data_IF_129298901717
#
_entry.id   IF_129298901717
#
_cell.length_a   1.000
_cell.length_b   1.000
_cell.length_c   1.000
_cell.angle_alpha   90.00
_cell.angle_beta   90.00
_cell.angle_gamma   90.00
#
_symmetry.space_group_name_H-M   'P 1'
#
loop_
_entity.id
_entity.type
_entity.pdbx_description
1 polymer ?
#
# COMPACT_ATOMS: atom_id res chain seq x y z
N UNK A 1 -16.85 -5.43 -19.52
CA UNK A 1 -17.91 -5.52 -18.76
C UNK A 1 -18.20 -4.91 -17.72
N UNK A 2 -16.82 -4.89 -17.15
CA UNK A 2 -16.39 -4.11 -16.03
C UNK A 2 -15.98 -2.65 -16.17
N UNK A 3 -14.86 -2.20 -17.27
CA UNK A 3 -15.01 -0.87 -17.53
C UNK A 3 -16.14 -0.10 -18.32
N UNK A 4 -17.21 -0.48 -18.89
CA UNK A 4 -18.70 -0.38 -18.67
C UNK A 4 -19.44 0.06 -17.40
N UNK A 5 -19.05 -0.41 -16.39
CA UNK A 5 -20.46 -0.61 -15.19
C UNK A 5 -19.72 0.88 -14.37
N UNK A 6 -17.96 0.70 -13.85
CA UNK A 6 -17.42 1.60 -13.48
C UNK A 6 -17.45 2.81 -14.24
N UNK A 7 -17.95 2.83 -15.15
CA UNK A 7 -18.46 4.09 -15.88
C UNK A 7 -19.28 4.74 -15.62
N UNK A 8 -20.31 3.99 -15.47
CA UNK A 8 -21.91 4.17 -14.94
C UNK A 8 -21.99 4.26 -13.99
N UNK A 9 -21.14 4.29 -12.95
CA UNK A 9 -21.17 4.22 -11.28
C UNK A 9 -20.46 5.60 -11.05
N UNK A 10 -19.45 6.04 -11.93
CA UNK A 10 -18.70 7.66 -11.88
C UNK A 10 -19.51 8.42 -12.24
N UNK A 11 -20.23 7.97 -13.49
CA UNK A 11 -21.06 9.41 -13.65
C UNK A 11 -22.48 9.73 -12.78
N UNK A 12 -22.63 8.62 -11.63
CA UNK A 12 -24.01 9.16 -10.90
C UNK A 12 -23.36 9.18 -9.32
N UNK A 13 -22.27 9.79 -9.72
CA UNK A 13 -21.07 10.06 -8.07
C UNK A 13 -21.56 11.91 -8.34
N UNK A 14 -21.76 12.60 -7.14
CA UNK A 14 -21.42 14.23 -7.25
C UNK A 14 -20.30 14.62 -7.88
N UNK A 15 -20.33 15.98 -8.41
CA UNK A 15 -19.22 16.65 -9.15
C UNK A 15 -18.35 16.72 -8.62
N UNK A 16 -17.87 16.93 -7.28
CA UNK A 16 -16.53 17.20 -6.79
C UNK A 16 -16.00 15.75 -6.42
N UNK A 17 -17.13 14.68 -6.26
CA UNK A 17 -16.24 13.27 -6.05
C UNK A 17 -15.95 12.45 -6.84
N UNK A 18 -16.65 12.77 -8.26
CA UNK A 18 -16.87 12.46 -9.26
C UNK A 18 -15.10 12.96 -10.04
N UNK A 19 -14.72 14.09 -9.77
CA UNK A 19 -13.34 14.75 -10.03
C UNK A 19 -12.39 13.40 -9.36
N UNK A 20 -12.37 13.36 -8.04
CA UNK A 20 -11.53 12.84 -6.92
C UNK A 20 -11.36 11.28 -7.22
N UNK A 21 -12.32 10.67 -7.48
CA UNK A 21 -12.17 9.19 -8.61
C UNK A 21 -11.59 9.24 -9.77
N UNK A 22 -12.09 10.48 -10.64
CA UNK A 22 -11.98 10.30 -11.75
C UNK A 22 -9.93 10.58 -11.86
N UNK A 23 -9.36 11.46 -10.98
CA UNK A 23 -8.17 11.46 -11.24
C UNK A 23 -7.38 10.42 -10.25
N UNK A 24 -7.86 9.69 -9.13
CA UNK A 24 -7.31 8.50 -8.86
C UNK A 24 -7.27 7.42 -9.85
N UNK A 25 -8.49 7.35 -10.56
CA UNK A 25 -8.78 6.42 -11.37
C UNK A 25 -7.86 6.64 -12.80
N UNK A 26 -7.21 7.73 -12.96
CA UNK A 26 -5.85 8.02 -14.16
C UNK A 26 -4.66 7.94 -13.58
N UNK A 27 -4.09 7.25 -12.54
CA UNK A 27 -3.13 6.57 -12.06
C UNK A 27 -3.13 4.93 -12.83
N UNK A 28 -1.82 4.50 -12.97
CA UNK A 28 -1.50 2.93 -13.09
C UNK A 28 -2.38 2.29 -11.73
N UNK A 29 -2.51 0.96 -12.12
CA UNK A 29 -2.84 0.26 -10.19
C UNK A 29 -1.01 -0.10 -9.36
N UNK A 30 -0.30 0.11 -10.42
CA UNK A 30 1.12 0.29 -9.40
C UNK A 30 1.54 1.37 -9.31
N UNK A 31 1.29 2.06 -9.64
CA UNK A 31 1.48 4.15 -9.40
C UNK A 31 0.41 4.16 -7.66
N UNK A 32 1.42 4.77 -6.71
CA UNK A 32 1.38 5.01 -5.53
C UNK A 32 -0.36 6.18 -5.67
N UNK A 33 -0.19 7.16 -6.46
CA UNK A 33 -2.10 7.68 -6.93
C UNK A 33 -3.30 7.04 -6.94
N UNK A 34 -2.65 5.57 -7.06
CA UNK A 34 -4.61 5.28 -7.59
C UNK A 34 -4.30 3.96 -5.89
N UNK A 35 -3.69 4.63 -5.33
CA UNK A 35 -4.45 4.07 -3.81
C UNK A 35 -4.67 5.18 -2.53
N UNK A 36 -3.74 6.42 -2.72
CA UNK A 36 -4.10 7.70 -2.24
C UNK A 36 -5.93 8.06 -1.90
N UNK A 37 -6.29 8.69 -1.11
CA UNK A 37 -7.57 8.89 -0.75
C UNK A 37 -7.37 10.74 -0.78
N UNK A 38 -8.85 11.11 -1.30
CA UNK A 38 -8.98 13.02 -0.68
C UNK A 38 -9.50 12.86 0.59
N UNK A 39 -9.67 12.08 1.14
CA UNK A 39 -10.16 12.13 2.79
C UNK A 39 -9.29 13.06 3.70
N UNK A 40 -8.61 14.13 3.61
CA UNK A 40 -7.94 14.62 4.62
C UNK A 40 -8.15 16.07 4.89
N UNK A 41 -7.52 17.22 5.59
CA UNK A 41 -7.76 18.30 5.93
C UNK A 41 -6.40 19.40 5.58
N UNK A 42 -6.68 20.08 4.60
CA UNK A 42 -5.59 21.12 4.21
C UNK A 42 -6.10 22.40 4.55
N UNK A 43 -4.92 23.59 4.96
CA UNK A 43 -5.18 24.72 5.44
C UNK A 43 -3.94 25.25 4.87
N UNK A 44 -4.00 26.84 4.84
CA UNK A 44 -3.04 27.16 4.23
C UNK A 44 -2.02 28.24 5.06
N UNK A 45 -0.26 28.35 5.05
CA UNK A 45 0.67 28.46 6.05
C UNK A 45 0.69 30.18 6.36
N UNK A 46 -0.49 31.20 5.39
CA UNK A 46 -0.68 32.31 6.07
C UNK A 46 -2.04 32.30 7.16
N UNK A 47 -2.67 31.31 7.57
CA UNK A 47 -3.80 31.32 8.91
C UNK A 47 -2.68 31.32 9.76
N UNK A 48 -4.05 32.18 10.90
CA UNK A 48 -3.37 32.17 12.56
C UNK A 48 -4.19 31.16 13.06
N UNK A 49 -3.97 30.58 14.17
CA UNK A 49 -4.22 29.44 14.70
C UNK A 49 -5.74 29.30 14.77
N UNK A 50 -5.89 30.73 14.99
CA UNK A 50 -7.86 30.05 15.20
C UNK A 50 -8.27 30.09 13.76
N UNK A 51 -8.02 31.04 12.74
CA UNK A 51 -8.26 30.78 11.50
C UNK A 51 -8.19 28.77 10.75
N UNK A 52 -7.36 28.64 11.32
CA UNK A 52 -6.55 27.08 11.25
C UNK A 52 -8.02 26.52 11.90
N UNK A 53 -8.01 26.66 12.92
CA UNK A 53 -8.92 25.60 13.82
C UNK A 53 -10.41 25.76 13.24
N UNK A 54 -10.61 26.57 12.87
CA UNK A 54 -11.61 27.26 12.26
C UNK A 54 -12.39 26.49 11.09
N UNK A 55 -11.31 26.30 9.85
CA UNK A 55 -11.19 25.75 9.08
C UNK A 55 -11.25 24.47 9.28
N UNK A 56 -10.43 23.51 9.77
CA UNK A 56 -10.74 22.66 10.51
C UNK A 56 -12.01 21.66 10.63
N UNK A 57 -12.34 22.61 11.68
CA UNK A 57 -13.80 22.15 12.10
C UNK A 57 -15.30 22.00 10.59
N UNK A 58 -14.95 22.78 10.30
CA UNK A 58 -15.73 22.95 8.23
C UNK A 58 -15.28 22.00 7.60
N UNK A 59 -13.92 21.65 7.71
CA UNK A 59 -13.37 20.00 7.05
C UNK A 59 -13.96 18.93 7.32
N UNK A 60 -13.33 18.75 8.37
CA UNK A 60 -13.99 17.54 9.70
C UNK A 60 -15.18 17.37 9.73
N UNK A 61 -16.13 18.26 9.12
CA UNK A 61 -17.75 18.06 8.64
C UNK A 61 -17.90 16.60 7.16
N UNK A 62 -17.15 17.17 6.84
CA UNK A 62 -17.10 16.00 5.64
C UNK A 62 -15.43 14.85 5.70
N UNK A 63 -14.51 15.00 6.21
CA UNK A 63 -13.41 14.59 6.36
C UNK A 63 -13.07 13.89 7.74
N UNK A 64 -12.85 12.56 7.46
CA UNK A 64 -12.68 11.63 9.06
C UNK A 64 -11.35 11.43 9.85
N UNK A 65 -10.40 11.59 8.30
CA UNK A 65 -9.29 11.77 8.25
C UNK A 65 -8.19 13.26 9.11
N UNK A 66 -8.83 13.56 10.63
CA UNK A 66 -8.37 14.52 10.68
C UNK A 66 -7.05 14.46 11.91
N UNK A 67 -6.66 13.70 12.35
CA UNK A 67 -5.41 13.52 12.95
C UNK A 67 -4.14 14.16 12.74
N UNK A 68 -3.47 14.33 10.84
CA UNK A 68 -2.75 15.16 10.48
C UNK A 68 -3.07 16.24 9.71
N UNK A 69 -3.23 17.32 9.60
CA UNK A 69 -3.86 18.45 8.88
C UNK A 69 -2.44 18.72 8.03
N UNK A 70 -2.80 18.89 6.86
CA UNK A 70 -1.32 19.50 5.79
C UNK A 70 -1.38 20.95 5.18
N UNK A 71 -0.77 21.00 5.44
CA UNK A 71 -0.18 22.55 5.40
C UNK A 71 -0.12 23.09 3.70
N UNK A 72 -0.84 23.82 2.89
CA UNK A 72 -0.11 24.48 1.72
C UNK A 72 0.21 25.90 1.68
N UNK A 73 1.23 26.47 0.69
CA UNK A 73 1.26 27.25 0.53
C UNK A 73 0.55 28.13 -0.37
N UNK A 74 0.20 29.23 -0.45
CA UNK A 74 -0.66 30.18 -1.48
C UNK A 74 -0.80 29.82 -2.55
N UNK A 75 0.44 29.47 -3.22
CA UNK A 75 0.34 28.83 -4.20
C UNK A 75 0.08 27.36 -4.82
N UNK A 76 -0.84 26.47 -3.68
CA UNK A 76 -1.50 25.19 -3.48
C UNK A 76 0.17 24.29 -3.03
N UNK A 77 1.17 24.66 -2.74
CA UNK A 77 2.52 23.63 -2.77
C UNK A 77 2.48 23.16 -1.53
N UNK A 78 3.02 21.63 -1.34
CA UNK A 78 3.24 21.46 -0.03
C UNK A 78 3.84 22.24 0.67
N UNK A 79 3.73 22.38 2.21
CA UNK A 79 4.86 22.86 3.04
C UNK A 79 5.22 22.19 4.27
N UNK A 80 4.34 21.39 4.96
CA UNK A 80 4.80 20.47 5.77
C UNK A 80 3.10 20.02 6.65
N UNK A 81 3.00 19.34 7.63
CA UNK A 81 2.37 18.99 8.22
C UNK A 81 2.07 19.91 9.56
N UNK A 82 0.51 19.62 10.32
CA UNK A 82 0.42 19.18 11.69
C UNK A 82 -0.59 18.54 12.55
N UNK A 83 0.39 17.97 12.99
CA UNK A 83 -0.06 17.10 14.54
C UNK A 83 -1.67 18.03 14.80
N UNK A 84 -3.38 17.31 14.97
CA UNK A 84 -4.05 17.81 15.61
C UNK A 84 -3.97 18.29 16.95
N UNK A 85 -3.30 17.32 18.03
CA UNK A 85 -3.07 17.45 18.87
C UNK A 85 -2.22 18.75 19.15
N UNK A 86 -1.57 19.15 18.59
CA UNK A 86 -0.43 20.43 18.36
C UNK A 86 -1.03 21.73 18.02
N UNK A 87 -2.22 21.89 17.31
CA UNK A 87 -3.24 22.47 16.94
C UNK A 87 -4.32 22.77 18.02
N UNK A 88 -4.82 22.08 19.00
CA UNK A 88 -5.57 22.17 19.65
C UNK A 88 -4.77 22.82 21.22
N UNK A 89 -3.66 22.43 21.48
CA UNK A 89 -2.52 23.01 22.98
C UNK A 89 -2.37 24.46 22.31
N UNK A 90 -2.51 24.99 21.26
CA UNK A 90 -1.46 25.94 20.31
C UNK A 90 -2.58 27.02 21.29
N UNK A 91 -1.67 28.22 21.38
CA UNK A 91 -2.49 29.53 21.69
C UNK A 91 -3.08 30.37 20.57
N UNK A 92 -3.81 30.85 20.81
CA UNK A 92 -4.48 32.05 19.83
C UNK A 92 -3.38 32.95 18.96
N UNK A 93 -2.94 33.26 19.77
CA UNK A 93 -1.98 34.65 18.98
C UNK A 93 -0.72 33.92 18.94
N UNK A 94 -0.73 32.05 18.56
CA UNK A 94 0.59 31.53 18.30
C UNK A 94 0.85 31.73 16.71
N UNK A 95 2.17 31.55 16.07
CA UNK A 95 2.54 31.74 14.94
C UNK A 95 1.89 30.19 14.38
N UNK A 96 1.38 29.77 13.21
CA UNK A 96 0.55 28.60 13.21
C UNK A 96 2.41 28.04 12.37
N UNK A 97 3.33 28.83 11.87
CA UNK A 97 4.65 28.60 10.96
C UNK A 97 5.36 27.62 12.47
N UNK A 98 5.49 27.97 13.67
CA UNK A 98 5.95 27.34 14.28
C UNK A 98 5.48 25.81 14.81
N UNK A 99 3.89 25.30 14.46
CA UNK A 99 3.64 24.47 14.88
C UNK A 99 3.72 23.36 13.46
N UNK A 100 4.01 23.90 12.18
CA UNK A 100 4.75 23.01 10.99
C UNK A 100 5.75 22.14 11.38
N UNK A 101 5.72 20.68 11.00
CA UNK A 101 6.44 20.50 10.37
C UNK A 101 6.68 20.27 9.07
N UNK A 102 8.23 21.16 8.41
CA UNK A 102 8.36 21.22 7.31
C UNK A 102 9.03 19.99 6.89
N UNK A 103 9.95 19.03 7.89
CA UNK A 103 10.53 18.01 7.40
C UNK A 103 9.26 16.67 7.38
N UNK A 104 8.32 17.01 7.21
CA UNK A 104 6.97 15.74 7.20
C UNK A 104 7.91 15.00 5.55
N UNK A 105 7.34 13.45 5.75
CA UNK A 105 7.72 12.89 4.71
C UNK A 105 6.54 12.44 3.64
N UNK A 106 6.74 12.09 2.21
CA UNK A 106 5.65 13.07 1.47
C UNK A 106 6.41 11.67 0.10
N UNK A 107 5.43 11.04 -0.92
CA UNK A 107 5.60 10.47 -1.79
C UNK A 107 4.98 10.98 -3.41
N UNK A 108 5.83 10.85 -4.52
CA UNK A 108 5.10 11.02 -5.95
C UNK A 108 3.63 10.28 -5.92
N UNK A 109 2.65 11.10 -6.74
CA UNK A 109 1.76 10.01 -7.28
C UNK A 109 1.84 8.91 -8.30
N UNK A 110 3.21 9.47 -9.20
CA UNK A 110 3.66 8.78 -10.40
C UNK A 110 4.77 7.45 -9.56
N UNK A 111 4.75 7.44 -8.42
CA UNK A 111 6.09 6.85 -7.73
C UNK A 111 5.53 5.03 -7.71
N UNK A 112 6.19 3.89 -8.01
CA UNK A 112 5.67 2.68 -8.41
C UNK A 112 5.79 2.22 -6.67
N UNK A 113 4.69 1.50 -6.85
CA UNK A 113 4.39 1.17 -5.34
C UNK A 113 5.83 0.19 -4.67
N UNK A 114 6.03 -0.80 -5.72
CA UNK A 114 7.42 -1.61 -4.99
C UNK A 114 8.25 -1.05 -4.45
N UNK A 115 8.45 -0.14 -5.06
CA UNK A 115 9.53 0.72 -5.04
C UNK A 115 10.03 1.60 -3.86
N UNK A 116 8.90 2.36 -3.33
CA UNK A 116 8.22 2.87 -2.13
C UNK A 116 8.05 2.07 -0.67
N UNK A 117 7.18 1.56 -1.06
CA UNK A 117 6.76 0.50 0.31
C UNK A 117 7.93 -0.04 1.53
N UNK A 118 8.96 -0.21 1.01
CA UNK A 118 9.72 -0.36 2.00
C UNK A 118 10.11 0.81 2.67
N UNK A 119 10.19 1.86 2.17
CA UNK A 119 10.10 3.43 2.81
C UNK A 119 8.89 3.75 3.55
N UNK A 120 7.69 3.45 3.31
CA UNK A 120 6.18 3.79 3.84
C UNK A 120 6.38 3.31 4.93
N UNK A 121 6.87 1.57 5.16
CA UNK A 121 6.35 0.74 6.34
C UNK A 121 7.11 0.85 7.50
N UNK A 122 8.51 2.13 6.93
CA UNK A 122 9.08 2.46 8.18
C UNK A 122 8.29 3.49 8.67
N UNK A 123 7.76 4.72 7.86
CA UNK A 123 6.96 5.77 8.66
C UNK A 123 6.04 5.69 9.56
N UNK A 124 5.93 6.24 10.49
CA UNK A 124 5.29 5.77 12.05
C UNK A 124 4.01 7.05 12.11
N UNK A 125 3.69 8.09 10.92
CA UNK A 125 2.92 8.82 10.76
C UNK A 125 1.44 8.21 10.50
N UNK A 126 0.26 8.73 10.43
CA UNK A 126 -1.16 8.37 10.50
C UNK A 126 -0.94 8.61 8.68
N UNK A 127 -0.94 9.75 8.27
CA UNK A 127 -0.95 9.58 6.93
C UNK A 127 0.05 10.19 6.15
N UNK A 128 0.22 10.02 4.83
CA UNK A 128 1.35 10.73 4.22
C UNK A 128 0.63 11.32 3.05
N UNK A 129 1.55 12.30 2.68
CA UNK A 129 0.93 13.66 1.67
C UNK A 129 1.47 12.58 -0.04
N UNK A 130 0.25 12.73 -0.70
CA UNK A 130 0.82 12.26 -2.02
C UNK A 130 0.66 13.60 -3.01
N UNK A 131 1.77 13.88 -3.64
CA UNK A 131 1.87 14.87 -4.03
C UNK A 131 2.25 14.78 -5.92
N UNK A 132 1.90 15.67 -6.36
CA UNK A 132 2.29 15.97 -8.12
C UNK A 132 3.85 15.98 -8.39
N UNK A 133 4.22 16.36 -9.21
CA UNK A 133 5.89 16.57 -9.95
C UNK A 133 5.43 18.10 -9.52
N UNK A 134 4.92 18.93 -9.53
CA UNK A 134 5.06 20.30 -9.36
C UNK A 134 4.93 20.69 -7.37
N UNK A 135 4.76 19.84 -6.70
CA UNK A 135 4.82 19.56 -5.06
C UNK A 135 3.50 20.42 -4.80
N UNK A 136 2.51 19.85 -6.06
CA UNK A 136 1.52 20.33 -5.38
C UNK A 136 0.26 18.50 -3.87
N UNK A 137 -0.66 19.01 -3.63
CA UNK A 137 -0.96 17.98 -2.74
C UNK A 137 -2.31 17.37 -3.57
N UNK A 138 -2.02 15.96 -3.78
CA UNK A 138 -3.14 15.52 -4.30
C UNK A 138 -4.10 15.09 -3.62
N UNK A 139 -3.51 14.04 -2.30
CA UNK A 139 -4.19 13.11 -1.67
C UNK A 139 -3.23 12.83 -0.43
N UNK A 140 -3.54 11.44 0.30
CA UNK A 140 -3.17 11.06 1.25
C UNK A 140 -3.32 9.58 1.42
N UNK A 141 -2.03 8.94 1.56
CA UNK A 141 -1.94 7.17 1.84
C UNK A 141 -2.32 7.40 3.65
N UNK A 142 -2.98 6.43 4.24
CA UNK A 142 -3.12 6.31 5.18
C UNK A 142 -2.11 4.90 5.65
N UNK A 143 -1.94 5.00 7.55
CA UNK A 143 -1.39 3.73 7.87
C UNK A 143 -2.14 2.56 7.55
N UNK A 144 -3.39 2.34 7.36
CA UNK A 144 -4.26 1.13 6.83
C UNK A 144 -3.64 1.13 5.61
N UNK A 145 -4.11 1.91 4.78
CA UNK A 145 -3.78 1.42 2.96
C UNK A 145 -2.32 0.76 3.29
N UNK A 146 -1.50 1.62 3.90
CA UNK A 146 0.04 1.32 3.72
C UNK A 146 -0.20 -0.43 3.83
N UNK A 147 -0.58 -0.37 5.22
CA UNK A 147 -0.38 -1.68 5.99
C UNK A 147 -1.32 -3.08 4.77
N UNK A 148 -2.48 -2.56 4.43
CA UNK A 148 -2.86 -3.41 3.28
C UNK A 148 -2.02 -3.35 2.00
N UNK A 149 -1.44 -2.52 1.29
CA UNK A 149 -0.46 -2.79 0.46
C UNK A 149 0.67 -3.63 0.73
N UNK A 150 1.00 -3.90 1.81
CA UNK A 150 1.94 -4.28 2.79
C UNK A 150 1.60 -6.24 2.51
N UNK A 151 0.14 -6.29 2.55
CA UNK A 151 -0.42 -7.89 2.81
C UNK A 151 -0.38 -8.18 1.47
N UNK A 152 -1.03 -7.35 0.65
CA UNK A 152 -1.20 -7.60 -0.79
C UNK A 152 0.12 -7.86 -1.35
N UNK A 153 1.15 -7.38 -1.26
CA UNK A 153 2.48 -7.22 -1.84
C UNK A 153 2.85 -8.75 -1.26
N UNK A 154 3.32 -9.23 -0.17
CA UNK A 154 3.35 -10.32 0.82
C UNK A 154 2.45 -11.29 -0.12
N UNK A 155 1.24 -11.36 0.09
CA UNK A 155 0.45 -12.36 -0.57
C UNK A 155 0.80 -12.26 -2.11
N UNK A 156 1.13 -12.14 -3.16
CA UNK A 156 1.82 -11.66 -4.40
C UNK A 156 2.96 -13.03 -4.16
N UNK A 157 3.50 -11.95 -3.27
CA UNK A 157 5.41 -13.18 -3.25
C UNK A 157 4.73 -14.22 -3.16
N UNK A 158 4.50 -14.53 -1.77
CA UNK A 158 3.64 -16.38 -1.23
C UNK A 158 3.05 -17.28 -2.48
N UNK A 159 2.19 -16.21 -3.03
CA UNK A 159 1.39 -17.09 -4.55
C UNK A 159 3.00 -17.21 -5.65
N UNK A 160 3.17 -16.21 -6.15
CA UNK A 160 4.36 -16.81 -7.11
C UNK A 160 5.54 -17.43 -6.52
N UNK A 161 5.97 -17.72 -5.41
CA UNK A 161 6.58 -19.28 -4.63
C UNK A 161 5.91 -20.46 -4.62
N UNK A 162 4.74 -20.08 -4.74
CA UNK A 162 3.99 -21.26 -4.68
C UNK A 162 3.02 -21.77 -6.49
N UNK A 163 3.45 -20.81 -7.17
CA UNK A 163 3.27 -21.15 -8.75
C UNK A 163 1.95 -20.52 -8.92
N UNK A 164 1.65 -19.62 -7.89
CA UNK A 164 -0.02 -19.17 -8.40
C UNK A 164 -0.25 -17.86 -8.21
N UNK A 165 -0.84 -17.42 -9.09
CA UNK A 165 -1.66 -16.05 -9.07
C UNK A 165 -1.82 -15.04 -8.04
N UNK A 166 -1.58 -14.17 -7.25
CA UNK A 166 -2.92 -13.49 -6.09
C UNK A 166 -4.25 -13.62 -6.24
N UNK A 167 -4.55 -12.98 -7.38
CA UNK A 167 -5.96 -13.28 -7.39
C UNK A 167 -6.26 -14.34 -8.43
N UNK A 168 -6.77 -15.12 -6.96
CA UNK A 168 -7.56 -16.29 -7.30
C UNK A 168 -8.98 -15.78 -7.17
N UNK A 169 -9.70 -15.85 -8.27
CA UNK A 169 -11.28 -15.04 -8.57
C UNK A 169 -11.64 -16.92 -8.05
N UNK A 170 -12.49 -16.04 -7.10
CA UNK A 170 -13.35 -17.56 -6.46
C UNK A 170 -14.35 -17.90 -7.47
N UNK A 171 -14.29 -16.98 -8.44
CA UNK A 171 -15.67 -17.36 -9.56
C UNK A 171 -14.66 -17.82 -10.68
N UNK A 172 -13.68 -18.03 -10.93
CA UNK A 172 -12.66 -18.81 -11.59
C UNK A 172 -12.63 -20.19 -11.70
N UNK A 173 -13.20 -20.79 -13.58
CA UNK A 173 -13.82 -22.06 -13.46
C UNK A 173 -12.47 -22.91 -13.32
N UNK A 174 -12.50 -24.12 -12.61
CA UNK A 174 -11.89 -25.19 -12.12
C UNK A 174 -10.83 -25.77 -13.59
N UNK A 175 -11.10 -25.24 -15.05
CA UNK A 175 -10.16 -25.53 -15.61
C UNK A 175 -9.05 -24.61 -16.19
N UNK A 176 -9.38 -23.15 -15.77
CA UNK A 176 -8.39 -22.10 -15.84
C UNK A 176 -7.37 -22.08 -14.88
N UNK A 177 -8.13 -22.20 -13.89
CA UNK A 177 -7.26 -22.65 -12.22
C UNK A 177 -6.02 -23.68 -12.27
N UNK A 178 -6.93 -24.44 -12.77
CA UNK A 178 -5.78 -26.41 -12.80
C UNK A 178 -4.63 -25.40 -14.44
N UNK A 179 -5.05 -24.79 -15.47
CA UNK A 179 -4.11 -24.25 -16.37
C UNK A 179 -3.05 -23.16 -15.43
N UNK A 180 -3.04 -22.65 -15.02
CA UNK A 180 -2.18 -21.57 -14.33
C UNK A 180 -1.68 -22.49 -13.27
N UNK A 181 -1.71 -23.60 -12.60
CA UNK A 181 -0.82 -24.37 -11.62
C UNK A 181 -0.35 -25.84 -11.95
N UNK A 182 -0.01 -26.03 -13.34
CA UNK A 182 -0.26 -27.42 -14.04
C UNK A 182 0.90 -26.91 -13.83
N UNK A 183 1.75 -25.75 -14.83
CA UNK A 183 3.46 -25.95 -14.99
C UNK A 183 3.95 -25.63 -14.10
N UNK A 184 4.19 -25.27 -12.63
CA UNK A 184 4.54 -25.30 -11.78
C UNK A 184 4.76 -26.97 -10.71
N UNK A 185 3.30 -27.26 -11.04
CA UNK A 185 3.31 -29.04 -10.47
C UNK A 185 4.38 -29.70 -11.34
N UNK A 186 4.30 -29.73 -12.53
CA UNK A 186 5.01 -30.57 -13.67
C UNK A 186 6.52 -30.00 -13.07
N UNK A 187 6.44 -28.79 -12.60
CA UNK A 187 8.70 -27.95 -12.35
C UNK A 187 8.51 -29.16 -11.13
N UNK A 188 7.87 -29.13 -9.83
CA UNK A 188 7.82 -29.24 -8.81
C UNK A 188 7.98 -31.11 -9.03
N UNK A 189 7.48 -31.78 -9.54
CA UNK A 189 7.80 -33.37 -9.94
C UNK A 189 8.68 -33.39 -10.74
N UNK A 190 9.10 -32.85 -11.76
CA UNK A 190 10.48 -32.87 -12.22
C UNK A 190 11.81 -32.77 -11.27
N UNK A 191 11.52 -31.74 -10.50
CA UNK A 191 12.29 -31.21 -9.19
C UNK A 191 12.33 -32.64 -8.22
N UNK A 192 11.20 -32.88 -8.02
CA UNK A 192 11.03 -34.52 -6.71
C UNK A 192 11.97 -35.43 -7.30
N UNK A 193 12.09 -35.82 -9.00
CA UNK A 193 12.08 -37.08 -9.77
C UNK A 193 13.88 -36.74 -9.77
N UNK A 194 14.67 -35.62 -9.65
CA UNK A 194 15.81 -35.22 -9.34
C UNK A 194 16.49 -35.05 -8.14
N UNK A 195 15.44 -35.23 -7.27
CA UNK A 195 16.11 -35.03 -5.81
C UNK A 195 15.73 -36.93 -5.82
N UNK A 196 15.08 -37.50 -5.62
CA UNK A 196 14.61 -38.76 -5.93
C UNK A 196 15.96 -39.50 -6.36
N UNK A 197 16.03 -38.99 -7.72
CA UNK A 197 17.55 -40.19 -8.42
C UNK A 197 18.86 -39.47 -7.45
N UNK A 198 19.13 -38.52 -6.98
CA UNK A 198 19.82 -38.10 -6.21
C UNK A 198 20.21 -39.06 -4.75
N UNK A 199 19.00 -39.40 -4.13
CA UNK A 199 18.99 -40.24 -2.35
C UNK A 199 19.52 -41.38 -3.38
N UNK A 200 18.57 -41.69 -4.42
CA UNK A 200 18.50 -42.76 -4.78
C UNK A 200 20.32 -44.16 -5.19
N UNK A 201 21.17 -42.79 -5.48
CA UNK A 201 22.35 -43.01 -5.81
C UNK A 201 22.79 -43.20 -4.21
N UNK A 202 22.88 -42.87 -3.20
CA UNK A 202 23.30 -43.02 -1.84
C UNK A 202 22.67 -43.53 -0.86
N UNK A 203 21.42 -44.64 -1.38
CA UNK A 203 20.97 -45.22 -0.68
C UNK A 203 21.98 -46.74 -0.65
N UNK A 204 22.68 -46.89 -1.38
CA UNK A 204 23.37 -48.31 -1.35
C UNK A 204 24.14 -47.65 0.04
N UNK A 205 24.82 -46.72 -0.45
CA UNK A 205 26.03 -46.35 0.99
C UNK A 205 25.11 -46.42 2.13
N UNK A 206 23.72 -45.66 2.38
CA UNK A 206 23.14 -45.39 3.64
C UNK A 206 22.84 -46.96 4.09
N UNK A 207 22.45 -48.02 3.32
CA UNK A 207 22.07 -49.20 3.77
C UNK A 207 23.19 -49.85 4.43
N UNK A 208 24.62 -49.80 3.97
CA UNK A 208 25.88 -50.07 4.72
C UNK A 208 26.11 -49.81 5.90
N UNK A 209 25.32 -48.53 6.36
CA UNK A 209 25.73 -47.94 7.50
C UNK A 209 24.20 -47.75 8.29
N UNK A 210 23.56 -48.61 9.39
CA UNK A 210 22.90 -48.71 10.24
C UNK A 210 22.64 -47.45 11.09
N UNK A 211 23.96 -46.54 11.61
CA UNK A 211 23.62 -45.75 12.19
C UNK A 211 23.07 -44.34 11.49
N UNK A 212 23.21 -44.01 10.12
CA UNK A 212 22.64 -43.03 9.26
C UNK A 212 21.34 -43.32 9.06
N UNK A 213 20.63 -44.36 8.95
CA UNK A 213 19.26 -44.55 8.96
C UNK A 213 18.37 -43.98 10.64
N UNK A 214 18.65 -44.69 11.76
CA UNK A 214 18.53 -43.89 12.99
C UNK A 214 18.02 -42.41 12.63
N UNK A 215 19.15 -41.13 11.70
CA UNK A 215 19.21 -39.57 11.93
C UNK A 215 18.36 -39.56 10.22
N UNK A 216 18.12 -40.25 9.57
CA UNK A 216 17.52 -39.69 8.75
C UNK A 216 15.82 -39.50 8.37
N UNK A 217 15.54 -40.16 9.68
CA UNK A 217 13.75 -39.27 10.02
C UNK A 217 13.87 -38.22 10.48
N UNK A 218 15.13 -37.83 11.30
CA UNK A 218 15.34 -37.00 12.26
C UNK A 218 15.61 -35.44 11.69
N UNK A 219 16.35 -35.99 10.24
CA UNK A 219 16.81 -34.64 9.15
C UNK A 219 15.12 -34.70 7.93
N UNK A 220 14.48 -35.67 7.96
CA UNK A 220 13.30 -35.43 6.78
C UNK A 220 12.18 -34.37 7.85
N UNK A 221 12.23 -34.58 9.07
CA UNK A 221 11.29 -34.23 10.34
C UNK A 221 11.30 -32.53 10.51
N UNK A 222 12.64 -31.97 9.98
CA UNK A 222 12.86 -30.49 9.90
C UNK A 222 12.88 -29.76 9.31
#
# INVERSE_FOLDING_TARGET
>A
LEKAKKKILIDLLEPEVRRDVEMIASFDDDEIGSRMTTNYIVITDKLTVKQAMSSLIEQAAKNDNISTIFVVTEQQKFYGAIDLKELIIARRDDLLENLVVTSYPYVYAEENIDDCIEDLKDYSEDSIPVLDNDNQLLGVITSSSIINLVDDEMGDDYAKLAGLTAEEDLKEPLKESMKKRLPWLVILLGLGMVVSSVVGIFEKVVTELPIIMCFQSLILDM
#
